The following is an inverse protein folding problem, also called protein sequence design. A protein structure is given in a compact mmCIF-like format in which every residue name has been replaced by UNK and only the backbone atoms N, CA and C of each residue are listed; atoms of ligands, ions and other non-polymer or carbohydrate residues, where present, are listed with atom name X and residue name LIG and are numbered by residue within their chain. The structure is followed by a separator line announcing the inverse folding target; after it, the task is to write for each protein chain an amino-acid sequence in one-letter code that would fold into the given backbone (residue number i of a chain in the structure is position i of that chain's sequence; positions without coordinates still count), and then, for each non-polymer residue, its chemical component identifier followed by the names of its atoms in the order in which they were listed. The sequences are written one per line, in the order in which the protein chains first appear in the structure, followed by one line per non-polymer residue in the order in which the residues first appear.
data_IF_209298109594
#
_entry.id   IF_209298109594
#
_cell.length_a   1.000
_cell.length_b   1.000
_cell.length_c   1.000
_cell.angle_alpha   90.00
_cell.angle_beta   90.00
_cell.angle_gamma   90.00
#
_symmetry.space_group_name_H-M   'P 1'
#
loop_
_entity.id
_entity.type
_entity.pdbx_description
1 polymer ?
#
# COMPACT_ATOMS: atom_id res chain seq x y z
N UNK A 1 -23.15 -2.68 -10.56
CA UNK A 1 -21.95 -2.66 -11.56
C UNK A 1 -20.75 -1.86 -10.90
N UNK A 2 -19.69 -2.41 -10.36
CA UNK A 2 -18.12 -1.20 -10.42
C UNK A 2 -17.97 -0.38 -11.74
N UNK A 3 -18.31 0.81 -11.86
CA UNK A 3 -17.79 1.74 -12.70
C UNK A 3 -16.38 1.98 -12.76
N UNK A 4 -15.29 1.05 -13.23
CA UNK A 4 -14.30 1.14 -13.55
C UNK A 4 -14.46 2.53 -14.17
N UNK A 5 -13.92 3.34 -13.52
CA UNK A 5 -13.82 4.63 -14.80
C UNK A 5 -12.61 4.39 -15.79
N UNK A 6 -12.78 5.13 -16.78
CA UNK A 6 -12.09 4.98 -17.98
C UNK A 6 -10.53 5.83 -18.01
N UNK A 7 -10.61 5.88 -16.65
CA UNK A 7 -9.06 7.05 -16.20
C UNK A 7 -8.12 6.62 -15.49
N UNK A 8 -8.10 5.02 -15.34
CA UNK A 8 -7.08 3.60 -14.70
C UNK A 8 -6.86 3.02 -15.31
N UNK A 9 -5.18 3.02 -15.63
CA UNK A 9 -4.47 1.78 -16.69
C UNK A 9 -4.11 0.95 -15.38
N UNK A 10 -4.38 -0.09 -15.83
CA UNK A 10 -4.07 -1.61 -14.95
C UNK A 10 -2.39 -1.88 -15.35
N UNK A 11 -1.43 -1.84 -14.31
CA UNK A 11 -0.16 -1.89 -14.73
C UNK A 11 0.11 -3.10 -13.31
N UNK A 12 -0.37 -4.51 -14.19
CA UNK A 12 0.10 -5.10 -12.73
C UNK A 12 1.61 -6.01 -12.84
N UNK A 13 2.02 -5.13 -12.01
CA UNK A 13 3.51 -5.54 -11.26
C UNK A 13 3.23 -6.65 -10.49
N UNK A 14 3.89 -7.81 -10.68
CA UNK A 14 4.21 -8.99 -9.57
C UNK A 14 5.33 -8.17 -9.28
N UNK A 15 5.25 -7.30 -8.09
CA UNK A 15 5.82 -7.07 -6.87
C UNK A 15 6.60 -8.05 -6.42
N UNK A 16 7.55 -9.26 -6.65
CA UNK A 16 8.29 -9.89 -5.94
C UNK A 16 8.77 -9.28 -4.81
N UNK A 17 7.68 -9.62 -3.65
CA UNK A 17 7.84 -9.73 -2.29
C UNK A 17 9.23 -10.46 -1.78
N UNK A 18 10.43 -10.40 -2.72
CA UNK A 18 12.07 -11.20 -2.39
C UNK A 18 12.30 -10.03 -1.44
N UNK A 19 12.71 -10.33 -0.10
CA UNK A 19 13.48 -9.94 1.12
C UNK A 19 14.86 -11.12 0.54
N UNK A 20 15.58 -10.47 -0.58
CA UNK A 20 17.01 -10.80 -0.67
C UNK A 20 18.10 -9.44 -1.32
N UNK A 21 18.79 -9.50 -1.03
CA UNK A 21 19.92 -8.68 -1.37
C UNK A 21 20.02 -7.97 -2.68
N UNK A 22 18.83 -8.00 -4.06
CA UNK A 22 18.48 -7.28 -5.26
C UNK A 22 17.57 -6.15 -4.97
N UNK A 23 17.18 -5.96 -4.05
CA UNK A 23 15.77 -4.66 -3.77
C UNK A 23 16.45 -3.82 -3.72
N UNK A 24 17.61 -3.80 -3.59
CA UNK A 24 18.72 -2.27 -3.65
C UNK A 24 18.61 -0.96 -4.37
N UNK A 25 17.53 -1.02 -5.37
CA UNK A 25 18.16 -0.36 -6.44
C UNK A 25 17.15 0.60 -6.75
N UNK A 26 15.38 0.08 -6.43
CA UNK A 26 13.90 0.48 -6.78
C UNK A 26 13.75 1.76 -5.52
N UNK A 27 14.35 2.31 -4.42
CA UNK A 27 13.56 3.15 -3.65
C UNK A 27 15.02 3.49 -2.94
N UNK A 28 15.36 4.16 -2.90
CA UNK A 28 17.05 4.07 -2.18
C UNK A 28 16.83 4.36 -0.46
N UNK A 29 17.45 3.08 -0.16
CA UNK A 29 17.51 2.39 0.79
C UNK A 29 18.77 2.69 1.82
N UNK A 30 18.92 3.08 3.23
CA UNK A 30 19.95 3.58 4.19
C UNK A 30 19.74 2.09 4.74
N UNK A 31 20.75 1.45 4.74
CA UNK A 31 21.13 0.17 5.84
C UNK A 31 21.46 0.22 7.38
N UNK A 32 20.16 0.21 8.05
CA UNK A 32 20.73 0.04 9.39
C UNK A 32 21.17 -0.94 9.97
N UNK A 33 22.54 -0.91 10.76
CA UNK A 33 23.30 -1.68 11.11
C UNK A 33 23.23 -1.30 12.48
N UNK A 34 22.57 -1.59 13.64
CA UNK A 34 23.10 -1.57 14.97
C UNK A 34 23.91 -2.24 15.72
N UNK A 35 24.50 -1.88 16.28
CA UNK A 35 25.24 -2.72 17.37
C UNK A 35 24.86 -2.74 18.84
N UNK A 36 24.26 -3.86 19.32
CA UNK A 36 23.86 -4.10 20.54
C UNK A 36 24.34 -5.61 20.92
N UNK A 37 25.04 -5.38 22.10
CA UNK A 37 25.75 -6.78 23.48
C UNK A 37 26.44 -7.34 22.29
N UNK A 38 27.56 -7.28 21.25
CA UNK A 38 28.19 -8.11 20.69
C UNK A 38 27.81 -8.71 19.32
N UNK A 39 26.57 -8.42 19.12
CA UNK A 39 25.93 -9.19 18.09
C UNK A 39 25.33 -7.74 17.08
N UNK A 40 25.08 -8.57 15.53
CA UNK A 40 24.96 -7.40 14.49
C UNK A 40 23.05 -7.67 13.91
N UNK A 41 22.80 -6.80 14.50
CA UNK A 41 21.24 -7.17 14.38
C UNK A 41 21.36 -5.95 13.12
N UNK A 42 20.60 -6.62 12.22
CA UNK A 42 19.95 -5.45 10.88
C UNK A 42 18.75 -5.52 10.82
N UNK A 43 18.28 -4.45 11.39
CA UNK A 43 16.86 -4.16 11.00
C UNK A 43 16.30 -4.39 9.32
N UNK A 44 15.43 -5.47 8.72
CA UNK A 44 15.30 -5.87 7.94
C UNK A 44 14.78 -4.02 6.81
N UNK A 45 15.74 -4.42 5.66
CA UNK A 45 15.61 -2.81 5.10
C UNK A 45 14.04 -2.82 4.60
N UNK A 46 13.43 -1.66 4.41
CA UNK A 46 12.30 -1.16 4.39
C UNK A 46 12.09 -0.11 3.51
N UNK A 47 11.68 -0.57 2.22
CA UNK A 47 11.79 0.52 1.06
C UNK A 47 11.17 1.96 1.47
N UNK A 48 11.20 2.99 0.99
CA UNK A 48 10.29 4.18 1.22
C UNK A 48 9.42 3.82 0.15
N UNK A 49 8.01 3.43 0.59
CA UNK A 49 6.89 3.06 -0.70
C UNK A 49 6.61 4.35 -0.43
N UNK A 50 6.15 5.72 0.11
CA UNK A 50 5.42 6.65 0.22
C UNK A 50 6.34 7.39 -1.09
N UNK A 51 7.50 7.01 -1.39
CA UNK A 51 8.39 8.13 -2.57
C UNK A 51 8.12 7.15 -3.77
N UNK A 52 7.26 6.17 -3.82
CA UNK A 52 7.21 5.07 -5.35
C UNK A 52 5.61 5.29 -5.49
N UNK A 53 4.95 5.41 -4.34
CA UNK A 53 3.55 5.22 -4.46
C UNK A 53 2.93 6.62 -3.69
N UNK A 54 1.84 7.09 -4.70
CA UNK A 54 1.01 8.45 -3.90
C UNK A 54 -0.06 7.98 -3.31
N UNK A 55 -0.98 7.03 -3.58
CA UNK A 55 -1.82 6.49 -2.65
C UNK A 55 -1.96 5.32 -2.41
N UNK A 56 -2.74 4.65 -1.08
CA UNK A 56 -2.41 3.17 -0.41
C UNK A 56 -4.07 2.84 -0.80
N UNK A 57 -4.04 1.91 -0.28
CA UNK A 57 -5.38 1.03 -0.27
C UNK A 57 -4.88 -0.44 -0.12
N UNK A 58 -5.04 -0.75 1.64
CA UNK A 58 -4.55 -1.77 2.63
C UNK A 58 -5.76 -2.68 2.96
N UNK A 59 -5.81 -3.58 2.69
CA UNK A 59 -6.97 -4.43 3.24
C UNK A 59 -7.55 -3.94 4.84
N UNK A 60 -8.72 -3.67 4.87
CA UNK A 60 -9.59 -3.64 6.26
C UNK A 60 -10.16 -4.68 6.53
N UNK A 61 -8.96 -5.12 6.91
CA UNK A 61 -9.06 -6.52 7.77
C UNK A 61 -8.95 -6.53 9.13
N UNK A 62 -8.87 -5.67 9.60
CA UNK A 62 -8.84 -5.42 11.01
C UNK A 62 -8.22 -3.98 11.57
N UNK A 63 -8.58 -3.27 12.89
CA UNK A 63 -7.08 -2.19 13.46
C UNK A 63 -6.40 -2.75 13.61
N UNK A 64 -5.99 -3.73 13.91
CA UNK A 64 -4.45 -3.91 14.77
C UNK A 64 -3.50 -4.41 13.00
N UNK A 65 -4.42 -4.84 12.25
CA UNK A 65 -3.92 -5.01 10.99
C UNK A 65 -3.32 -4.15 10.29
N UNK A 66 -3.70 -3.20 9.98
CA UNK A 66 -3.92 -1.54 9.70
C UNK A 66 -2.32 -1.01 10.30
N UNK A 67 -2.40 -1.72 11.93
CA UNK A 67 -1.65 -0.67 12.84
C UNK A 67 -0.13 -1.73 12.54
N UNK A 68 -0.46 -2.58 12.23
CA UNK A 68 0.74 -3.70 11.55
C UNK A 68 1.51 -3.38 10.47
N UNK A 69 0.66 -3.57 9.56
CA UNK A 69 1.25 -2.80 8.01
C UNK A 69 1.47 -1.39 8.08
N UNK A 70 1.33 0.00 8.72
CA UNK A 70 1.43 1.49 8.66
C UNK A 70 2.69 0.84 9.39
N UNK A 71 3.45 0.15 10.42
CA UNK A 71 4.58 0.08 11.08
C UNK A 71 5.34 -0.47 10.34
N UNK A 72 4.90 -1.77 9.51
CA UNK A 72 6.17 -2.53 8.75
C UNK A 72 6.61 -2.20 7.62
N UNK A 73 5.92 -1.05 6.87
CA UNK A 73 6.25 -0.39 5.70
C UNK A 73 6.25 1.37 5.60
N UNK A 74 6.60 1.29 7.07
CA UNK A 74 6.55 2.67 7.69
C UNK A 74 5.98 3.66 6.38
N UNK A 75 4.26 3.74 6.75
CA UNK A 75 3.95 4.63 6.28
C UNK A 75 3.35 5.73 6.96
N UNK A 76 3.01 6.39 6.67
CA UNK A 76 2.02 7.57 7.40
C UNK A 76 0.78 7.55 7.72
N UNK A 77 0.33 8.26 8.70
CA UNK A 77 -1.14 8.04 9.01
C UNK A 77 -2.03 8.50 7.26
N UNK A 78 -1.63 9.45 7.15
CA UNK A 78 -2.38 10.11 6.16
C UNK A 78 -2.82 9.27 5.05
N UNK A 79 -1.15 7.94 4.70
CA UNK A 79 -1.55 7.23 3.68
C UNK A 79 -2.57 6.05 3.79
N UNK A 80 -2.99 6.03 5.55
CA UNK A 80 -3.62 4.99 6.09
C UNK A 80 -4.84 5.40 5.88
N UNK A 81 -4.94 6.43 5.61
CA UNK A 81 -6.69 7.28 5.69
C UNK A 81 -7.64 6.54 5.13
N UNK A 82 -7.58 6.38 3.62
CA UNK A 82 -8.47 5.24 2.93
C UNK A 82 -8.72 4.29 3.32
N UNK A 83 -7.86 3.51 3.68
CA UNK A 83 -8.28 1.96 4.40
C UNK A 83 -8.84 1.84 6.12
N UNK A 84 -8.57 2.77 7.00
CA UNK A 84 -9.31 3.50 8.41
C UNK A 84 -10.32 3.53 7.78
N UNK A 85 -11.06 4.41 7.14
CA UNK A 85 -11.83 5.22 6.88
C UNK A 85 -12.97 4.10 6.24
N UNK A 86 -12.79 3.40 5.35
CA UNK A 86 -13.58 2.00 4.93
C UNK A 86 -13.67 1.27 5.96
N UNK A 87 -12.74 1.11 7.08
CA UNK A 87 -12.93 -0.22 8.04
C UNK A 87 -14.11 0.06 9.02
N UNK A 88 -13.94 2.00 9.39
CA UNK A 88 -15.02 2.79 9.90
C UNK A 88 -16.18 2.42 9.82
N UNK A 89 -16.36 2.92 8.63
CA UNK A 89 -18.06 2.76 7.81
C UNK A 89 -18.31 1.83 7.70
N UNK A 90 -17.51 0.59 6.99
CA UNK A 90 -17.95 -0.67 6.59
C UNK A 90 -17.54 -1.81 7.15
N UNK A 91 -16.75 -1.70 7.95
CA UNK A 91 -16.29 -2.60 8.73
C UNK A 91 -15.65 -3.88 7.44
N UNK A 92 -14.53 -4.93 8.06
CA UNK A 92 -14.20 -5.77 6.88
C UNK A 92 -14.79 -6.52 6.42
N UNK A 93 -15.16 -5.86 5.41
CA UNK A 93 -15.80 -6.87 4.04
C UNK A 93 -15.08 -7.66 2.81
N UNK A 94 -13.69 -8.21 3.64
CA UNK A 94 -13.73 -8.85 2.46
C UNK A 94 -12.64 -8.53 1.60
N UNK A 95 -12.46 -8.84 0.13
CA UNK A 95 -12.21 -8.75 -0.75
C UNK A 95 -12.78 -7.45 -1.35
N UNK A 96 -13.84 -7.20 -1.10
CA UNK A 96 -14.54 -5.73 -1.44
C UNK A 96 -13.66 -4.79 -0.61
N UNK A 97 -13.32 -4.78 0.21
CA UNK A 97 -12.58 -3.60 1.43
C UNK A 97 -11.27 -2.66 0.27
N UNK A 98 -10.69 -3.77 -0.54
CA UNK A 98 -9.70 -2.57 -1.43
C UNK A 98 -10.52 -2.21 -2.41
N UNK A 99 -11.77 -2.23 -2.74
CA UNK A 99 -12.24 -1.04 -3.74
C UNK A 99 -13.00 -0.36 -3.19
N UNK A 100 -13.57 -0.62 -2.27
CA UNK A 100 -14.36 0.97 -1.30
C UNK A 100 -12.80 2.01 -1.21
N UNK A 101 -11.82 1.28 -1.27
CA UNK A 101 -10.79 2.17 -0.45
C UNK A 101 -10.51 3.04 -2.06
N UNK A 102 -10.44 2.17 -3.10
CA UNK A 102 -10.13 2.58 -4.15
C UNK A 102 -11.21 3.54 -4.63
N UNK A 103 -12.55 3.47 -4.06
CA UNK A 103 -13.43 4.20 -4.07
C UNK A 103 -13.29 6.04 -3.42
N UNK A 104 -12.78 4.93 -2.32
CA UNK A 104 -12.55 6.82 -1.38
C UNK A 104 -11.58 7.40 -1.55
N UNK A 105 -10.30 7.19 -2.30
CA UNK A 105 -9.01 7.83 -2.83
C UNK A 105 -9.85 8.50 -4.21
N UNK A 106 -10.65 7.82 -5.15
CA UNK A 106 -11.15 8.63 -6.49
C UNK A 106 -11.99 9.66 -6.05
N UNK A 107 -12.57 9.68 -4.50
CA UNK A 107 -13.74 10.42 -4.76
C UNK A 107 -13.21 11.67 -3.60
N UNK A 108 -12.40 11.30 -3.01
CA UNK A 108 -12.04 12.15 -1.35
C UNK A 108 -10.79 12.64 -1.71
N UNK A 109 -9.84 12.12 -2.29
CA UNK A 109 -8.41 11.97 -1.79
C UNK A 109 -8.33 13.49 -3.67
N UNK A 110 -7.13 14.69 -3.12
CA UNK A 110 -7.17 14.90 -4.30
C UNK A 110 -6.00 14.43 -5.09
N UNK A 111 -6.35 14.01 -6.47
CA UNK A 111 -5.71 12.93 -7.40
C UNK A 111 -5.62 13.94 -8.33
N UNK A 112 -4.45 13.61 -9.09
CA UNK A 112 -3.70 14.43 -10.56
C UNK A 112 -3.96 13.10 -11.38
N UNK A 113 -3.53 13.74 -12.54
CA UNK A 113 -3.15 12.57 -13.48
C UNK A 113 -1.74 12.26 -13.50
N UNK A 114 -1.28 11.00 -13.76
CA UNK A 114 0.24 10.42 -13.49
C UNK A 114 0.71 9.79 -12.16
N UNK A 115 -0.18 10.27 -10.67
CA UNK A 115 -0.17 9.62 -9.91
C UNK A 115 -0.91 8.16 -9.64
N UNK A 116 0.07 7.37 -8.96
CA UNK A 116 -0.32 6.03 -8.77
C UNK A 116 -0.84 5.59 -7.27
N UNK A 117 -1.58 4.23 -7.26
CA UNK A 117 -2.58 3.75 -6.16
C UNK A 117 -1.43 2.35 -6.36
N UNK A 118 -1.23 2.07 -4.90
CA UNK A 118 -0.60 0.81 -4.65
C UNK A 118 -1.98 0.02 -3.68
N UNK A 119 -2.59 -0.74 -4.65
CA UNK A 119 -3.39 -1.72 -3.35
C UNK A 119 -2.80 -2.81 -3.02
N UNK A 120 -2.98 -3.10 -1.67
CA UNK A 120 -2.39 -4.18 -0.68
C UNK A 120 -3.36 -5.66 -0.68
N UNK A 121 -3.83 -6.38 -1.03
CA UNK A 121 -4.83 -7.45 -0.08
C UNK A 121 -4.61 -8.82 0.60
N UNK A 122 -5.09 -9.17 0.91
CA UNK A 122 -4.68 -10.27 1.63
C UNK A 122 -5.72 -11.18 2.41
N UNK A 123 -5.66 -12.25 2.12
CA UNK A 123 -6.06 -13.61 2.24
C UNK A 123 -5.77 -14.39 3.08
N UNK A 124 -6.58 -15.40 3.96
CA UNK A 124 -6.80 -16.30 4.43
C UNK A 124 -5.40 -17.36 3.93
N UNK A 125 -4.84 -18.08 4.76
CA UNK A 125 -3.50 -18.94 4.36
C UNK A 125 -2.00 -18.22 3.95
N UNK A 126 -2.19 -17.02 4.12
CA UNK A 126 -0.71 -15.77 3.70
C UNK A 126 -0.82 -15.35 2.69
N UNK A 127 -2.15 -15.08 2.19
CA UNK A 127 -1.81 -14.87 0.52
C UNK A 127 -1.49 -13.23 0.90
N UNK A 128 -0.97 -12.86 -0.13
CA UNK A 128 -0.74 -11.60 -0.35
C UNK A 128 -0.92 -11.01 -1.83
N UNK A 129 -1.96 -10.34 -2.47
CA UNK A 129 -1.61 -9.74 -3.60
C UNK A 129 -1.49 -8.49 -4.11
N UNK A 130 -1.07 -7.80 -4.88
CA UNK A 130 -0.70 -6.18 -5.28
C UNK A 130 -1.37 -5.31 -6.33
N UNK A 131 -1.66 -4.83 -6.70
CA UNK A 131 -1.86 -3.92 -7.53
C UNK A 131 -1.07 -3.03 -8.00
N UNK A 132 -0.73 -2.09 -8.91
CA UNK A 132 -0.69 -0.73 -8.87
C UNK A 132 -1.35 -0.35 -10.19
N UNK A 133 -2.35 1.11 -10.00
CA UNK A 133 -2.71 1.84 -10.60
C UNK A 133 -2.11 3.02 -11.19
N UNK A 134 -2.66 3.34 -12.50
CA UNK A 134 -2.02 4.83 -12.57
C UNK A 134 -3.02 5.53 -12.88
N UNK A 135 -3.31 6.85 -12.99
CA UNK A 135 -4.37 8.25 -12.93
C UNK A 135 -4.32 8.57 -14.10
N UNK A 136 -5.27 8.17 -15.00
CA UNK A 136 -5.20 8.83 -16.64
C UNK A 136 -5.34 10.32 -16.72
N UNK A 137 -6.92 10.25 -15.35
CA UNK A 137 -6.88 12.14 -15.70
C UNK A 137 -7.29 12.31 -14.38
N UNK A 138 -6.96 13.86 -14.16
CA UNK A 138 -7.64 14.84 -13.21
C UNK A 138 -8.93 14.60 -12.83
N UNK A 139 -9.32 14.80 -11.24
CA UNK A 139 -10.17 14.93 -10.76
C UNK A 139 -11.18 16.36 -11.51
N UNK A 140 -12.69 15.66 -11.98
CA UNK A 140 -13.07 17.18 -12.58
C UNK A 140 -13.50 17.96 -11.71
#
# INVERSE_FOLDING_TARGET
AAYVSRNVLIALFKIPFYIGDGAKYLCGGVDNVHYEDGDYKIDPYVPNFESCFDHFCVHAGGRAVLDAIEKSLNLSSEKMEPSRNVLYNYGNVSSASIWYEMEYVLNECDIHSGQTVWQIAFGSGFKCNSAVWKILKNKK
#
